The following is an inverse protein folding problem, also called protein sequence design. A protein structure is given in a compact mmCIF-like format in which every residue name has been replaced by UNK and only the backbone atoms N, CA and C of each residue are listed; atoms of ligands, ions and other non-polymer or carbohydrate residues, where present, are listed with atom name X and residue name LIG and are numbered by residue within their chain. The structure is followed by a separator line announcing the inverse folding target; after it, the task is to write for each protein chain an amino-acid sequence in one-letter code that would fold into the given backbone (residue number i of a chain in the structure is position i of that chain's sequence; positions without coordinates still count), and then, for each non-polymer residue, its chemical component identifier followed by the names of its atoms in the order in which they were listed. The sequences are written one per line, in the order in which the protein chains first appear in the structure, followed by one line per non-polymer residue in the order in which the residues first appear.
data_IF_300238111964
#
_entry.id   IF_300238111964
#
_cell.length_a   1.000
_cell.length_b   1.000
_cell.length_c   1.000
_cell.angle_alpha   90.00
_cell.angle_beta   90.00
_cell.angle_gamma   90.00
#
_symmetry.space_group_name_H-M   'P 1'
#
loop_
_entity.id
_entity.type
_entity.pdbx_description
1 polymer ?
#
# COMPACT_ATOMS: atom_id res chain seq x y z
N UNK A 1 17.71 -9.63 -9.01
CA UNK A 1 17.13 -9.90 -10.17
C UNK A 1 17.26 -10.32 -11.26
N UNK A 2 18.79 -11.19 -11.53
CA UNK A 2 19.31 -12.15 -12.34
C UNK A 2 18.69 -13.17 -12.18
N UNK A 3 18.34 -13.98 -10.42
CA UNK A 3 18.06 -15.34 -10.11
C UNK A 3 16.48 -15.45 -9.97
N UNK A 4 16.08 -14.10 -10.27
CA UNK A 4 14.43 -14.67 -10.55
C UNK A 4 13.99 -14.54 -11.59
N UNK A 5 14.67 -14.28 -12.69
CA UNK A 5 14.50 -14.65 -14.14
C UNK A 5 15.35 -15.60 -14.20
N UNK A 6 16.37 -16.07 -14.16
CA UNK A 6 16.49 -17.79 -14.11
C UNK A 6 15.58 -18.57 -13.67
N UNK A 7 14.63 -18.25 -12.16
CA UNK A 7 13.65 -19.18 -11.75
C UNK A 7 12.69 -18.90 -12.46
N UNK A 8 11.63 -18.50 -13.11
CA UNK A 8 10.88 -18.07 -14.11
C UNK A 8 11.36 -18.95 -15.48
N UNK A 9 12.60 -18.74 -16.27
CA UNK A 9 12.42 -19.92 -17.41
C UNK A 9 13.30 -20.79 -17.08
N UNK A 10 12.97 -21.61 -15.93
CA UNK A 10 13.32 -22.78 -15.35
C UNK A 10 14.86 -22.93 -15.40
N UNK A 11 16.14 -21.96 -15.20
CA UNK A 11 17.12 -22.39 -15.20
C UNK A 11 17.82 -22.62 -13.99
N UNK A 12 16.91 -22.65 -13.02
CA UNK A 12 17.32 -23.21 -11.38
C UNK A 12 16.63 -23.36 -10.65
N UNK A 13 16.77 -23.50 -9.84
CA UNK A 13 15.97 -23.91 -8.51
C UNK A 13 15.59 -22.56 -7.48
N UNK A 14 14.52 -22.31 -6.55
CA UNK A 14 14.25 -21.42 -6.06
C UNK A 14 15.51 -20.83 -5.60
N UNK A 15 16.20 -19.19 -5.38
CA UNK A 15 17.17 -19.45 -4.81
C UNK A 15 16.79 -18.80 -3.41
N UNK A 16 17.68 -18.45 -2.13
CA UNK A 16 17.48 -18.27 -1.13
C UNK A 16 17.41 -16.27 -1.55
N UNK A 17 15.93 -15.85 -1.17
CA UNK A 17 16.20 -14.28 -1.80
C UNK A 17 16.09 -13.42 -0.35
N UNK A 18 17.04 -12.59 -0.58
CA UNK A 18 17.11 -11.63 0.94
C UNK A 18 16.45 -10.19 1.33
N UNK A 19 15.73 -9.91 -0.54
CA UNK A 19 14.89 -9.01 -0.15
C UNK A 19 13.43 -9.47 -1.06
N UNK A 20 13.48 -9.95 -1.97
CA UNK A 20 12.66 -10.55 -2.85
C UNK A 20 11.43 -11.37 -2.41
N UNK A 21 10.41 -10.87 -1.98
CA UNK A 21 9.01 -12.09 -1.52
C UNK A 21 8.59 -12.22 -2.71
N UNK A 22 8.27 -13.67 -2.96
CA UNK A 22 7.59 -14.05 -4.34
C UNK A 22 6.31 -14.56 -4.19
N UNK A 23 5.56 -15.06 -5.02
CA UNK A 23 4.12 -15.40 -4.95
C UNK A 23 4.94 -16.53 -6.51
N UNK A 24 3.82 -17.93 -6.23
CA UNK A 24 3.35 -18.67 -5.00
C UNK A 24 4.25 -19.33 -3.90
N UNK A 25 5.89 -18.51 -3.51
CA UNK A 25 6.59 -19.45 -2.97
C UNK A 25 6.43 -19.17 -1.25
N UNK A 26 6.93 -17.78 -1.00
CA UNK A 26 6.49 -17.44 0.08
C UNK A 26 5.85 -15.99 0.43
N UNK A 27 5.30 -15.42 -0.31
CA UNK A 27 4.30 -14.04 -0.20
C UNK A 27 3.50 -14.15 0.53
N UNK A 28 2.45 -15.28 0.52
CA UNK A 28 1.62 -14.88 1.39
C UNK A 28 1.91 -15.57 3.08
N UNK A 29 2.62 -16.19 3.28
CA UNK A 29 3.62 -16.30 4.59
C UNK A 29 4.12 -15.16 5.01
N UNK A 30 4.79 -14.29 4.25
CA UNK A 30 5.56 -12.89 4.38
C UNK A 30 4.30 -12.16 4.91
N UNK A 31 3.19 -12.18 4.32
CA UNK A 31 1.98 -10.79 4.90
C UNK A 31 1.57 -11.53 6.15
N UNK A 32 1.08 -12.82 5.84
CA UNK A 32 1.12 -13.50 7.44
C UNK A 32 1.66 -13.05 8.95
N UNK A 33 3.16 -13.16 8.58
CA UNK A 33 4.42 -12.95 9.42
C UNK A 33 4.45 -11.51 9.77
N UNK A 34 4.25 -10.71 8.86
CA UNK A 34 3.99 -9.16 9.32
C UNK A 34 3.16 -8.80 9.89
N UNK A 35 1.42 -9.18 9.91
CA UNK A 35 0.25 -8.77 10.52
C UNK A 35 0.66 -9.99 12.09
N UNK A 36 1.45 -10.86 12.27
CA UNK A 36 1.52 -11.24 13.19
C UNK A 36 2.43 -10.54 13.98
N UNK A 37 3.48 -10.44 13.99
CA UNK A 37 4.33 -9.01 14.19
C UNK A 37 3.52 -7.74 14.58
N UNK A 38 2.82 -7.33 13.78
CA UNK A 38 1.83 -6.10 14.36
C UNK A 38 0.73 -6.53 15.47
N UNK A 39 0.58 -7.69 15.67
CA UNK A 39 -0.50 -8.48 16.75
C UNK A 39 0.32 -8.52 18.33
N UNK A 40 1.95 -8.69 17.76
CA UNK A 40 2.15 -9.12 18.85
C UNK A 40 3.13 -7.44 19.70
N UNK A 41 3.04 -6.34 18.77
CA UNK A 41 3.02 -5.32 19.27
C UNK A 41 1.50 -4.68 19.89
N UNK A 42 0.88 -4.66 19.29
CA UNK A 42 -0.50 -4.68 19.95
C UNK A 42 -0.64 -5.58 21.77
N UNK A 43 -0.33 -6.91 22.00
CA UNK A 43 -0.08 -7.83 22.74
C UNK A 43 0.04 -6.71 23.77
N UNK A 44 1.93 -6.25 23.62
CA UNK A 44 2.81 -5.71 24.51
C UNK A 44 2.29 -4.27 24.79
N UNK A 45 0.91 -4.04 24.39
CA UNK A 45 0.50 -2.55 24.77
C UNK A 45 1.31 -1.39 23.93
N UNK A 46 1.43 -1.57 22.65
CA UNK A 46 2.52 -0.76 21.84
C UNK A 46 1.47 -0.63 20.80
N UNK A 47 1.69 0.98 19.96
CA UNK A 47 1.32 1.03 19.29
C UNK A 47 1.46 0.34 17.43
N UNK A 48 0.24 -0.32 17.42
CA UNK A 48 0.56 -1.26 16.13
C UNK A 48 -0.84 -0.82 14.81
N UNK A 49 -0.17 -0.53 14.00
CA UNK A 49 -1.07 0.00 12.64
C UNK A 49 -0.42 -0.73 10.99
N UNK A 50 -1.50 -1.15 10.56
CA UNK A 50 -1.88 -1.24 9.21
C UNK A 50 -1.88 -0.61 8.34
N UNK A 51 -1.33 -0.68 6.91
CA UNK A 51 -1.97 0.41 6.12
C UNK A 51 -2.27 -0.75 4.56
N UNK A 52 -3.30 -1.15 4.14
CA UNK A 52 -2.96 -1.87 3.09
C UNK A 52 -3.82 -1.04 1.51
N UNK A 53 -2.89 -1.24 0.46
CA UNK A 53 -3.59 -0.30 -0.20
C UNK A 53 -3.78 -1.22 -1.85
N UNK A 54 -4.48 -1.70 -2.15
CA UNK A 54 -4.52 -3.15 -3.24
C UNK A 54 -5.94 -2.44 -4.24
N UNK A 55 -5.78 -3.72 -5.16
CA UNK A 55 -7.06 -3.10 -6.06
C UNK A 55 -8.04 -4.41 -5.49
N UNK A 56 -8.05 -5.51 -4.52
CA UNK A 56 -9.05 -6.70 -4.55
C UNK A 56 -8.44 -7.17 -3.36
N UNK A 57 -9.27 -7.67 -2.33
CA UNK A 57 -9.03 -8.35 -0.81
C UNK A 57 -10.06 -9.51 -0.56
N UNK A 58 -9.53 -10.80 -1.30
CA UNK A 58 -10.22 -12.20 -1.45
C UNK A 58 -10.25 -13.28 -0.41
N UNK A 59 -7.97 -12.80 -0.25
CA UNK A 59 -7.69 -14.40 0.48
C UNK A 59 -7.93 -14.40 1.95
N UNK A 60 -8.69 -15.71 1.78
CA UNK A 60 -9.50 -16.01 3.08
C UNK A 60 -8.72 -16.04 4.43
N UNK A 61 -6.94 -16.55 4.41
CA UNK A 61 -6.26 -16.80 5.43
C UNK A 61 -5.69 -15.38 5.59
N UNK A 62 -5.77 -14.40 4.62
CA UNK A 62 -5.29 -12.95 4.94
C UNK A 62 -6.53 -12.38 5.81
N UNK A 63 -7.66 -12.24 5.49
CA UNK A 63 -8.83 -11.38 6.08
C UNK A 63 -8.76 -12.23 7.45
N UNK A 64 -8.84 -13.77 8.11
CA UNK A 64 -8.97 -14.40 9.23
C UNK A 64 -8.06 -13.59 9.86
N UNK A 65 -6.49 -13.37 9.41
CA UNK A 65 -5.17 -12.52 9.66
C UNK A 65 -5.47 -11.47 10.15
N UNK A 66 -6.19 -10.86 9.49
CA UNK A 66 -7.11 -9.19 9.92
C UNK A 66 -7.77 -8.86 10.81
N UNK A 67 -8.53 -9.96 10.77
CA UNK A 67 -9.57 -9.57 11.94
C UNK A 67 -9.00 -10.39 13.45
N UNK A 68 -7.67 -11.61 13.40
CA UNK A 68 -7.35 -11.44 14.80
C UNK A 68 -6.41 -10.33 15.10
N UNK A 69 -5.65 -9.74 14.20
CA UNK A 69 -5.30 -8.45 14.17
C UNK A 69 -6.35 -7.19 15.10
N UNK A 70 -6.97 -6.85 14.45
CA UNK A 70 -7.98 -5.92 14.68
C UNK A 70 -8.48 -6.49 16.38
N UNK A 71 -8.83 -7.51 16.30
CA UNK A 71 -9.07 -8.18 17.84
C UNK A 71 -8.39 -7.93 18.97
N UNK A 72 -7.25 -8.09 18.67
CA UNK A 72 -5.90 -7.76 19.55
C UNK A 72 -5.56 -6.35 19.52
N UNK A 73 -6.13 -5.19 19.18
CA UNK A 73 -6.10 -3.91 19.00
C UNK A 73 -5.40 -3.01 18.02
N UNK A 74 -4.77 -3.88 16.96
CA UNK A 74 -3.89 -3.18 15.61
C UNK A 74 -5.15 -2.67 15.06
N UNK A 75 -5.05 -1.01 14.60
CA UNK A 75 -5.65 -0.45 13.90
C UNK A 75 -4.87 -0.53 12.37
N UNK A 76 -6.38 -0.73 12.04
CA UNK A 76 -6.09 -1.39 10.04
C UNK A 76 -6.95 -0.06 9.04
N UNK A 77 -6.27 0.19 8.18
CA UNK A 77 -7.03 1.13 7.34
C UNK A 77 -6.55 0.26 6.02
N UNK A 78 -7.51 0.01 5.12
CA UNK A 78 -7.66 -0.37 3.80
C UNK A 78 -8.02 0.09 2.73
N UNK A 79 -7.59 0.68 1.72
CA UNK A 79 -7.61 1.52 0.65
C UNK A 79 -8.40 -0.14 -0.53
N UNK A 80 -9.28 -0.26 -0.80
CA UNK A 80 -9.56 -1.21 -2.07
C UNK A 80 -10.43 -0.92 -3.01
N UNK A 81 -10.16 -0.87 -3.82
CA UNK A 81 -10.82 0.10 -5.14
C UNK A 81 -11.87 -1.22 -5.65
N UNK A 82 -11.62 -2.18 -5.89
CA UNK A 82 -12.28 -3.69 -6.41
C UNK A 82 -13.29 -3.83 -5.23
N UNK A 83 -12.90 -5.38 -5.56
CA UNK A 83 -13.52 -6.34 -4.55
C UNK A 83 -12.92 -6.77 -3.24
N UNK A 84 -13.64 -6.62 -2.32
CA UNK A 84 -13.74 -6.66 -1.10
C UNK A 84 -14.58 -7.44 -0.04
N UNK A 85 -13.72 -8.64 0.39
CA UNK A 85 -14.25 -10.04 0.84
C UNK A 85 -14.71 -9.92 2.73
N UNK A 86 -13.57 -8.91 2.79
CA UNK A 86 -13.50 -8.17 4.53
C UNK A 86 -14.87 -7.73 4.59
N UNK A 87 -15.20 -7.60 5.89
CA UNK A 87 -16.55 -6.87 6.45
C UNK A 87 -15.79 -6.19 8.01
N UNK A 88 -15.55 -4.62 7.57
CA UNK A 88 -15.08 -4.05 8.62
C UNK A 88 -16.45 -3.46 10.02
N UNK A 89 -16.23 -3.13 11.08
CA UNK A 89 -16.83 -2.64 12.02
C UNK A 89 -17.76 -3.91 12.87
N UNK A 90 -17.47 -4.93 12.54
CA UNK A 90 -18.55 -5.90 13.50
C UNK A 90 -17.39 -6.11 14.61
N UNK A 91 -18.30 -5.81 15.78
CA UNK A 91 -18.39 -6.07 16.87
C UNK A 91 -17.45 -6.59 17.34
N UNK A 92 -16.03 -6.37 18.34
CA UNK A 92 -15.51 -8.06 18.63
C UNK A 92 -14.71 -8.84 17.41
N UNK A 93 -14.67 -7.99 16.39
CA UNK A 93 -14.37 -8.68 15.19
C UNK A 93 -13.32 -7.42 14.56
N UNK A 94 -13.73 -6.90 14.25
CA UNK A 94 -13.03 -5.84 13.17
C UNK A 94 -12.99 -4.23 12.89
N UNK A 95 -13.26 -3.69 14.67
CA UNK A 95 -13.50 -2.43 15.08
C UNK A 95 -12.48 -1.61 14.70
N UNK A 96 -11.13 -2.18 14.73
CA UNK A 96 -10.63 -1.48 14.21
C UNK A 96 -10.07 -1.50 13.22
N UNK A 97 -10.67 -2.11 12.41
CA UNK A 97 -10.39 -2.21 10.93
C UNK A 97 -11.15 -0.98 9.93
N UNK A 98 -10.77 -0.65 9.19
CA UNK A 98 -11.80 0.45 8.45
C UNK A 98 -11.23 0.30 6.81
N UNK A 99 -12.66 0.37 5.64
CA UNK A 99 -12.51 -0.54 4.32
C UNK A 99 -12.77 0.95 3.48
N UNK A 100 -11.84 1.48 2.80
CA UNK A 100 -12.43 2.46 1.88
C UNK A 100 -11.90 2.48 0.78
N UNK A 101 -12.83 2.71 -0.92
CA UNK A 101 -12.84 2.44 -1.98
C UNK A 101 -12.51 4.16 -2.69
N UNK A 102 -11.47 4.06 -3.38
CA UNK A 102 -11.35 5.28 -4.14
C UNK A 102 -11.16 5.58 -5.86
N UNK A 103 -12.43 6.00 -6.14
CA UNK A 103 -12.53 5.81 -7.68
C UNK A 103 -12.52 7.18 -8.30
N UNK A 104 -11.80 7.67 -9.26
CA UNK A 104 -11.41 8.77 -10.08
C UNK A 104 -11.15 8.45 -11.28
N UNK A 105 -10.93 9.62 -11.82
CA UNK A 105 -10.08 9.74 -12.97
C UNK A 105 -8.93 8.79 -13.56
N UNK A 106 -8.28 8.57 -12.43
CA UNK A 106 -7.06 7.69 -13.01
C UNK A 106 -7.52 6.07 -12.58
N UNK A 107 -7.02 4.88 -13.30
CA UNK A 107 -6.86 3.89 -12.63
C UNK A 107 -5.96 3.72 -11.86
N UNK A 108 -5.84 3.29 -10.57
CA UNK A 108 -4.95 3.06 -9.87
C UNK A 108 -4.75 2.09 -9.64
N UNK A 109 -3.46 1.64 -9.99
CA UNK A 109 -3.54 0.06 -10.28
C UNK A 109 -1.96 -0.38 -8.87
N UNK A 110 -1.13 0.59 -8.03
CA UNK A 110 -0.22 -0.08 -7.16
C UNK A 110 -0.68 -0.38 -5.66
N UNK A 111 0.11 -1.04 -5.14
CA UNK A 111 -0.09 -2.14 -4.31
C UNK A 111 1.04 -1.88 -3.44
N UNK A 112 0.34 -1.04 -2.32
CA UNK A 112 1.48 -0.15 -0.98
C UNK A 112 0.95 -0.96 0.68
N UNK A 113 1.54 -1.70 1.22
CA UNK A 113 1.43 -2.19 2.20
C UNK A 113 2.60 -1.64 3.49
N UNK A 114 2.02 -0.49 4.30
CA UNK A 114 2.87 -0.64 5.44
C UNK A 114 2.09 -1.10 6.94
N UNK A 115 3.47 -1.56 7.50
CA UNK A 115 2.96 -2.16 9.08
C UNK A 115 4.34 -0.64 9.93
N UNK A 116 3.75 -0.65 11.01
CA UNK A 116 3.84 0.11 11.90
C UNK A 116 5.39 -0.21 12.43
N UNK A 117 5.98 -1.74 12.90
CA UNK A 117 6.58 -2.06 13.27
C UNK A 117 7.73 -1.54 14.61
N UNK A 118 6.75 -1.19 15.59
CA UNK A 118 7.25 -0.79 17.08
C UNK A 118 8.08 0.69 16.84
N UNK A 119 7.56 1.30 15.72
CA UNK A 119 8.19 2.28 15.39
C UNK A 119 9.18 2.30 14.27
N UNK A 120 9.93 1.21 14.22
CA UNK A 120 11.13 1.41 12.44
C UNK A 120 10.17 0.82 11.41
N UNK A 121 9.08 1.53 10.79
CA UNK A 121 8.22 1.64 9.92
C UNK A 121 8.98 0.34 8.86
N UNK A 122 7.64 -0.03 8.35
CA UNK A 122 8.15 -1.21 7.07
C UNK A 122 7.26 -1.11 6.36
N UNK A 123 7.56 -0.35 4.90
CA UNK A 123 6.65 -0.52 3.70
C UNK A 123 7.22 -1.32 2.42
N UNK A 124 5.90 -2.00 2.02
CA UNK A 124 6.21 -2.40 0.54
C UNK A 124 5.69 -2.01 -0.32
N UNK A 125 6.45 -2.09 -1.50
CA UNK A 125 5.31 -2.07 -2.56
C UNK A 125 5.37 -3.55 -3.48
N UNK A 126 4.33 -3.75 -4.40
CA UNK A 126 4.01 -5.18 -4.53
C UNK A 126 3.08 -4.96 -5.88
N UNK A 127 3.11 -6.25 -6.69
CA UNK A 127 2.42 -6.46 -8.02
C UNK A 127 0.80 -7.78 -7.63
N UNK A 128 1.56 -8.22 -6.32
CA UNK A 128 0.38 -8.93 -6.06
C UNK A 128 -0.79 -8.05 -5.39
N UNK A 129 -2.27 -8.20 -5.38
CA UNK A 129 -3.06 -8.10 -4.84
C UNK A 129 -3.58 -8.99 -3.36
N UNK A 130 -4.25 -9.26 -2.67
CA UNK A 130 -4.49 -10.46 -1.45
C UNK A 130 -5.48 -11.01 -1.70
N UNK A 131 -5.28 -11.74 -3.07
CA UNK A 131 -6.31 -12.46 -3.81
C UNK A 131 -5.49 -14.12 -4.09
N UNK A 132 -6.32 -15.19 -3.72
CA UNK A 132 -6.25 -16.64 -3.41
C UNK A 132 -5.28 -16.79 -5.55
N UNK A 133 -5.58 -16.38 -6.78
CA UNK A 133 -4.92 -16.42 -7.64
C UNK A 133 -3.50 -15.75 -7.78
N UNK A 134 -3.50 -14.43 -7.23
CA UNK A 134 -2.20 -13.78 -7.00
C UNK A 134 -1.46 -14.56 -6.01
N UNK A 135 -1.88 -15.22 -4.99
CA UNK A 135 -0.70 -15.43 -3.72
C UNK A 135 -0.51 -17.20 -3.87
N UNK A 136 -1.09 -17.61 -4.77
CA UNK A 136 -1.14 -18.90 -4.95
C UNK A 136 -1.07 -19.64 -6.12
N UNK A 137 -1.09 -19.04 -7.49
CA UNK A 137 -0.94 -19.35 -8.79
C UNK A 137 -0.08 -18.72 -9.98
N UNK A 138 -0.04 -17.56 -9.72
CA UNK A 138 0.84 -15.97 -10.28
C UNK A 138 2.48 -15.99 -9.52
N UNK A 139 2.92 -15.47 -10.44
CA UNK A 139 4.58 -14.96 -9.96
C UNK A 139 4.03 -13.48 -9.82
N UNK A 140 4.16 -13.72 -8.80
CA UNK A 140 4.05 -11.84 -8.26
C UNK A 140 5.07 -11.65 -7.15
N UNK A 141 5.58 -10.40 -7.01
CA UNK A 141 6.86 -9.91 -6.32
C UNK A 141 6.35 -8.95 -5.09
N UNK A 142 6.70 -9.29 -4.06
CA UNK A 142 6.56 -8.00 -2.78
C UNK A 142 8.49 -7.50 -2.67
N UNK A 143 8.55 -6.02 -2.47
CA UNK A 143 9.61 -5.49 -2.63
C UNK A 143 9.78 -4.77 -1.48
N UNK A 144 10.69 -4.73 -0.06
CA UNK A 144 10.92 -3.53 1.10
C UNK A 144 11.13 -2.44 0.37
N UNK A 145 10.64 -0.99 0.48
CA UNK A 145 11.12 0.22 0.38
C UNK A 145 11.93 0.63 1.55
N UNK A 146 13.34 0.72 1.40
CA UNK A 146 14.32 0.96 2.16
C UNK A 146 15.56 2.06 2.53
N UNK A 147 15.03 2.51 1.06
CA UNK A 147 15.64 4.33 1.25
C UNK A 147 14.67 5.38 1.76
N UNK A 148 14.93 6.24 2.95
CA UNK A 148 14.03 6.46 3.81
C UNK A 148 13.39 8.14 2.90
N UNK A 149 13.89 8.51 1.77
CA UNK A 149 13.23 9.29 1.09
C UNK A 149 12.24 8.78 0.59
N UNK A 150 12.39 7.47 -0.44
CA UNK A 150 11.23 6.83 -0.90
C UNK A 150 9.84 6.12 0.09
N UNK A 151 10.61 6.00 1.16
CA UNK A 151 9.15 5.71 2.08
C UNK A 151 8.71 6.76 2.75
N UNK A 152 9.63 7.88 2.77
CA UNK A 152 8.43 9.56 3.24
C UNK A 152 7.50 9.57 1.73
N UNK A 153 8.00 9.51 1.10
CA UNK A 153 7.61 9.58 -0.42
C UNK A 153 6.20 8.85 -0.48
N UNK A 154 6.62 7.54 -0.56
CA UNK A 154 5.31 6.48 -0.59
C UNK A 154 4.24 6.82 0.86
N UNK A 155 4.78 7.34 1.58
CA UNK A 155 3.95 7.19 3.27
C UNK A 155 2.94 8.40 2.71
N UNK A 156 3.54 9.70 2.23
CA UNK A 156 2.58 10.56 2.57
C UNK A 156 1.62 10.25 1.57
N UNK A 157 1.97 9.74 0.05
CA UNK A 157 0.76 9.25 -0.60
C UNK A 157 -0.13 8.23 0.07
N UNK A 158 0.26 7.76 0.87
CA UNK A 158 -0.93 6.61 1.28
C UNK A 158 -1.76 7.03 2.48
N UNK A 159 -0.77 8.62 2.98
CA UNK A 159 -1.84 9.63 3.63
C UNK A 159 -2.57 10.09 3.14
N UNK A 160 -2.35 10.54 1.79
CA UNK A 160 -3.35 11.52 1.13
C UNK A 160 -4.63 10.93 0.79
N UNK A 161 -4.27 9.34 0.39
CA UNK A 161 -5.72 8.23 -0.02
C UNK A 161 -6.13 8.58 0.86
N UNK A 162 -5.86 8.35 2.48
CA UNK A 162 -6.42 7.90 4.13
C UNK A 162 -7.11 9.49 4.34
N UNK A 163 -6.84 10.61 3.86
CA UNK A 163 -7.48 11.95 3.99
C UNK A 163 -8.20 12.21 2.98
N UNK A 164 -8.07 11.17 1.70
CA UNK A 164 -9.60 12.18 0.62
C UNK A 164 -11.05 11.82 1.39
N UNK A 165 -11.51 13.16 0.87
CA UNK A 165 -13.34 13.33 1.89
C UNK A 165 -14.19 13.58 0.25
N UNK A 166 -13.38 13.52 -0.79
CA UNK A 166 -14.17 13.72 -1.83
C UNK A 166 -14.52 12.51 -3.01
N UNK A 167 -13.64 11.57 -2.95
CA UNK A 167 -13.74 10.35 -3.85
C UNK A 167 -13.84 9.20 -2.95
N UNK A 168 -13.66 9.21 -1.58
CA UNK A 168 -13.95 8.10 -0.65
C UNK A 168 -14.77 7.36 -0.45
N UNK A 169 -15.52 5.85 -0.46
CA UNK A 169 -16.64 5.73 0.09
C UNK A 169 -16.14 4.26 0.65
N UNK A 170 -16.94 4.91 2.03
CA UNK A 170 -16.50 3.80 2.77
C UNK A 170 -17.33 2.55 3.31
N UNK A 171 -16.50 1.37 3.62
CA UNK A 171 -17.78 0.29 3.54
C UNK A 171 -18.36 0.31 5.39
N UNK A 172 -19.38 -0.46 5.00
CA UNK A 172 -20.18 -0.54 6.57
C UNK A 172 -20.51 -1.97 6.49
N UNK A 173 -20.25 -2.53 8.06
CA UNK A 173 -20.65 -3.69 8.84
C UNK A 173 -21.39 -4.85 7.30
N UNK A 174 -22.29 -4.15 6.99
CA UNK A 174 -23.35 -4.92 5.77
C UNK A 174 -22.47 -5.31 4.75
N UNK A 175 -21.37 -4.22 4.11
CA UNK A 175 -20.90 -4.12 3.08
C UNK A 175 -21.36 -3.56 1.99
N UNK A 176 -22.35 -2.32 2.12
CA UNK A 176 -22.62 -1.23 1.82
C UNK A 176 -21.77 -0.54 1.86
N UNK A 177 -22.03 0.61 0.72
CA UNK A 177 -20.57 1.82 0.85
C UNK A 177 -21.76 3.34 0.60
N UNK A 178 -20.91 3.91 1.79
CA UNK A 178 -21.56 5.62 1.66
C UNK A 178 -19.92 6.24 1.40
N UNK A 179 -20.75 7.73 1.36
CA UNK A 179 -19.62 8.71 0.97
C UNK A 179 -19.67 9.85 2.22
N UNK A 180 -18.42 10.25 2.48
CA UNK A 180 -18.56 11.27 3.87
C UNK A 180 -17.98 12.58 2.21
N UNK A 181 -19.61 13.10 2.54
CA UNK A 181 -18.98 14.55 2.04
C UNK A 181 -18.92 15.87 2.82
N UNK A 182 -17.41 15.78 3.47
CA UNK A 182 -17.02 16.87 3.91
C UNK A 182 -16.34 17.90 2.72
N UNK A 183 -17.68 18.82 3.31
CA UNK A 183 -17.44 20.42 2.16
C UNK A 183 -16.83 21.52 2.81
N UNK A 184 -16.51 21.42 4.01
CA UNK A 184 -15.59 22.34 4.51
C UNK A 184 -13.87 21.74 4.29
N UNK A 185 -13.16 20.87 3.95
CA UNK A 185 -12.09 20.56 3.72
C UNK A 185 -11.83 19.64 3.06
N UNK A 186 -13.09 19.52 1.32
CA UNK A 186 -12.62 18.93 0.09
C UNK A 186 -11.21 18.41 -0.51
N UNK A 187 -11.08 17.02 -0.05
CA UNK A 187 -9.72 16.77 -0.64
C UNK A 187 -10.04 15.48 -1.77
N UNK A 188 -9.06 15.86 -2.80
CA UNK A 188 -9.24 14.73 -4.05
C UNK A 188 -7.72 14.03 -3.94
N UNK A 189 -7.54 12.70 -3.41
CA UNK A 189 -5.93 12.38 -3.13
C UNK A 189 -5.54 12.41 -4.96
N UNK A 190 -6.31 12.18 -6.42
CA UNK A 190 -5.68 12.10 -7.33
C UNK A 190 -5.42 13.39 -8.18
N UNK A 191 -6.17 14.48 -7.41
CA UNK A 191 -6.19 15.58 -8.21
C UNK A 191 -5.04 16.41 -7.38
N UNK A 192 -4.44 16.06 -6.03
CA UNK A 192 -3.14 16.67 -5.35
C UNK A 192 -2.39 15.79 -5.42
N UNK A 193 -2.24 14.65 -5.92
CA UNK A 193 -1.08 14.00 -6.46
C UNK A 193 -1.05 14.78 -8.13
N UNK A 194 -1.74 14.52 -9.08
CA UNK A 194 -1.62 15.41 -10.04
C UNK A 194 -0.66 16.68 -9.81
N UNK A 195 -1.51 17.65 -8.99
CA UNK A 195 -0.46 18.50 -8.76
C UNK A 195 0.53 18.75 -8.56
N UNK A 196 1.08 17.75 -8.18
CA UNK A 196 2.62 17.61 -7.22
C UNK A 196 3.07 17.25 -8.33
N UNK A 197 2.88 16.19 -8.65
CA UNK A 197 3.77 16.14 -9.92
C UNK A 197 3.65 17.11 -10.99
N UNK A 198 3.00 17.67 -11.40
CA UNK A 198 2.89 18.98 -12.75
C UNK A 198 4.07 19.79 -11.93
N UNK A 199 3.91 20.29 -10.45
CA UNK A 199 5.16 21.38 -9.78
C UNK A 199 6.19 21.16 -10.11
N UNK A 200 6.39 19.27 -9.77
CA UNK A 200 7.83 19.10 -10.02
C UNK A 200 8.69 18.52 -11.19
N UNK A 201 7.14 18.64 -12.27
CA UNK A 201 7.98 18.38 -13.83
C UNK A 201 8.43 20.31 -14.12
N UNK A 202 7.72 20.90 -13.51
CA UNK A 202 8.09 22.59 -13.65
C UNK A 202 9.38 23.20 -12.96
N UNK A 203 9.76 22.15 -11.24
CA UNK A 203 10.92 22.52 -10.87
C UNK A 203 11.97 22.33 -11.62
N UNK A 204 11.78 20.60 -11.80
CA UNK A 204 12.86 19.88 -12.93
C UNK A 204 13.35 21.02 -14.12
N UNK A 205 12.25 21.25 -14.67
CA UNK A 205 11.91 22.22 -15.83
C UNK A 205 13.08 23.30 -15.85
N UNK A 206 12.77 24.11 -14.93
CA UNK A 206 13.86 25.03 -14.37
C UNK A 206 15.01 25.44 -14.32
N UNK A 207 15.28 23.62 -13.24
CA UNK A 207 16.79 23.91 -12.53
C UNK A 207 17.55 23.79 -14.23
N UNK A 208 16.90 22.90 -15.42
CA UNK A 208 18.06 22.49 -16.63
C UNK A 208 17.94 23.51 -16.74
N UNK A 209 17.33 24.53 -17.03
CA UNK A 209 17.29 25.98 -18.02
C UNK A 209 18.49 26.73 -16.95
N UNK A 210 18.23 26.73 -15.88
CA UNK A 210 19.34 27.47 -14.87
C UNK A 210 20.46 27.09 -15.05
N UNK A 211 21.10 25.49 -15.25
CA UNK A 211 22.27 25.03 -15.36
C UNK A 211 22.23 25.40 -16.88
N UNK A 212 21.76 25.68 -18.09
CA UNK A 212 22.20 25.68 -19.08
C UNK A 212 22.44 27.36 -19.69
N UNK A 213 21.72 28.10 -19.02
CA UNK A 213 22.35 29.87 -18.94
C UNK A 213 23.84 30.18 -19.29
N UNK A 214 24.56 29.47 -18.16
CA UNK A 214 25.96 29.81 -18.08
C UNK A 214 26.53 29.50 -19.36
N UNK A 215 26.19 28.73 -19.93
CA UNK A 215 26.72 27.76 -21.25
C UNK A 215 26.66 28.96 -22.66
N UNK A 216 25.22 29.71 -22.89
CA UNK A 216 24.52 30.24 -23.66
C UNK A 216 25.11 31.52 -23.62
N UNK A 217 25.75 32.27 -22.64
CA UNK A 217 26.43 33.10 -22.31
C UNK A 217 27.73 33.30 -22.46
N UNK A 218 28.60 32.06 -22.68
CA UNK A 218 30.00 31.87 -22.88
C UNK A 218 29.93 32.04 -24.34
N UNK A 219 29.15 31.44 -25.22
CA UNK A 219 29.26 31.57 -26.90
C UNK A 219 28.94 33.09 -27.38
N UNK A 220 28.62 34.02 -27.17
CA UNK A 220 28.46 35.21 -27.46
C UNK A 220 29.59 36.16 -27.17
#
# INVERSE_FOLDING_TARGET
ASRFFNLISGYSDPPIWNKFIVAPLNLREKIMELIDREIEFAKNGEEAYIIGKMNSLLDKKVIAKLYEASSAGVRIDLIVRGICTLRPGIAGVSDNITVRSIVGRFLEHHRLFYFRNGGNESLYLSSADWMPRNLNERVELMIPIEDKRHKERVKSILDLYLDDTLKAHFMRADGSYHKINDRENPISAQEELMKTAIEHEHRESMTVIERLQPMLKMNR
#
